data_IF_679828070015
#
_entry.id   IF_679828070015
#
_cell.length_a   1.000
_cell.length_b   1.000
_cell.length_c   1.000
_cell.angle_alpha   90.00
_cell.angle_beta   90.00
_cell.angle_gamma   90.00
#
_symmetry.space_group_name_H-M   'P 1'
#
loop_
_entity.id
_entity.type
_entity.pdbx_description
1 polymer ?
#
# COMPACT_ATOMS: atom_id res chain seq x y z
N UNK A 1 -32.77 -11.10 -16.67
CA UNK A 1 -31.87 -10.67 -18.02
C UNK A 1 -30.70 -9.33 -17.46
N UNK A 2 -31.32 -8.78 -16.61
CA UNK A 2 -30.70 -7.00 -16.31
C UNK A 2 -29.35 -7.72 -15.59
N UNK A 3 -30.36 -8.29 -14.32
CA UNK A 3 -29.18 -8.83 -13.39
C UNK A 3 -27.55 -9.75 -13.91
N UNK A 4 -27.46 -10.32 -15.05
CA UNK A 4 -26.41 -11.19 -15.95
C UNK A 4 -25.93 -9.84 -16.50
N UNK A 5 -26.66 -9.04 -17.16
CA UNK A 5 -25.37 -8.08 -17.54
C UNK A 5 -25.06 -7.41 -17.06
N UNK A 6 -25.67 -6.88 -15.55
CA UNK A 6 -24.83 -6.16 -14.91
C UNK A 6 -23.17 -6.72 -14.08
N UNK A 7 -23.41 -7.93 -13.69
CA UNK A 7 -22.22 -8.76 -13.18
C UNK A 7 -21.51 -9.04 -14.19
N UNK A 8 -21.70 -9.59 -15.58
CA UNK A 8 -20.81 -9.34 -16.66
C UNK A 8 -19.93 -7.94 -16.79
N UNK A 9 -21.08 -6.74 -16.58
CA UNK A 9 -19.92 -5.49 -16.82
C UNK A 9 -19.35 -5.48 -15.87
N UNK A 10 -19.41 -5.43 -14.49
CA UNK A 10 -18.72 -5.51 -13.38
C UNK A 10 -17.53 -6.20 -13.13
N UNK A 11 -17.61 -7.40 -13.63
CA UNK A 11 -16.27 -7.96 -13.56
C UNK A 11 -15.22 -7.94 -14.99
N UNK A 12 -16.04 -7.15 -16.27
CA UNK A 12 -14.99 -6.60 -16.81
C UNK A 12 -14.31 -5.29 -16.32
N UNK A 13 -15.11 -4.40 -15.94
CA UNK A 13 -14.70 -2.95 -15.04
C UNK A 13 -13.27 -3.55 -14.08
N UNK A 14 -13.62 -4.69 -13.25
CA UNK A 14 -12.80 -5.33 -12.35
C UNK A 14 -11.47 -5.39 -12.97
N UNK A 15 -11.70 -5.96 -13.99
CA UNK A 15 -10.16 -6.79 -14.66
C UNK A 15 -9.83 -5.70 -14.97
N UNK A 16 -10.24 -4.73 -15.51
CA UNK A 16 -9.33 -3.83 -16.58
C UNK A 16 -8.70 -2.50 -15.14
N UNK A 17 -9.38 -2.59 -14.50
CA UNK A 17 -8.68 -1.89 -12.84
C UNK A 17 -7.65 -2.16 -12.31
N UNK A 18 -7.38 -3.94 -12.40
CA UNK A 18 -6.81 -5.03 -11.35
C UNK A 18 -5.06 -4.66 -12.12
N UNK A 19 -5.83 -4.41 -13.97
CA UNK A 19 -4.37 -4.49 -14.62
C UNK A 19 -4.08 -3.12 -14.43
N UNK A 20 -4.43 -1.84 -14.50
CA UNK A 20 -4.18 -0.37 -14.51
C UNK A 20 -3.12 -0.48 -12.85
N UNK A 21 -3.64 -0.89 -11.64
CA UNK A 21 -2.82 -1.33 -10.41
C UNK A 21 -1.79 -2.09 -10.43
N UNK A 22 -2.18 -3.17 -11.17
CA UNK A 22 -0.38 -3.74 -11.34
C UNK A 22 0.28 -2.84 -12.18
N UNK A 23 0.37 -2.15 -13.03
CA UNK A 23 1.13 -1.50 -13.72
C UNK A 23 1.40 0.18 -12.81
N UNK A 24 0.53 0.19 -11.82
CA UNK A 24 1.14 1.21 -11.15
C UNK A 24 1.64 0.85 -9.75
N UNK A 25 1.97 -0.46 -9.50
CA UNK A 25 3.05 -1.22 -8.52
C UNK A 25 2.28 -1.82 -7.89
N UNK A 26 0.89 -1.68 -7.93
CA UNK A 26 0.04 -2.40 -6.86
C UNK A 26 0.43 -3.93 -6.97
N UNK A 27 0.08 -5.12 -5.75
CA UNK A 27 0.07 -6.18 -5.48
C UNK A 27 1.45 -6.80 -5.58
N UNK A 28 2.56 -5.59 -5.02
CA UNK A 28 3.44 -5.80 -4.51
C UNK A 28 3.34 -5.08 -3.09
N UNK A 29 5.07 -5.37 -1.87
CA UNK A 29 5.61 -4.77 -1.09
C UNK A 29 6.72 -4.66 -1.15
N UNK A 30 6.72 -2.87 -1.16
CA UNK A 30 7.98 -2.18 -1.84
C UNK A 30 8.77 -1.14 -0.80
N UNK A 31 10.09 -0.96 -0.61
CA UNK A 31 10.76 0.20 0.00
C UNK A 31 11.12 1.22 -0.46
N UNK A 32 10.31 2.21 -0.07
CA UNK A 32 10.38 3.76 -0.49
C UNK A 32 11.61 4.62 0.12
N UNK A 33 11.99 5.32 -0.57
CA UNK A 33 13.54 5.89 -0.12
C UNK A 33 13.54 6.93 0.74
N UNK A 34 12.13 7.31 0.67
CA UNK A 34 11.99 8.79 1.66
C UNK A 34 10.69 9.52 1.34
N UNK A 35 10.32 10.85 2.18
CA UNK A 35 9.27 11.54 1.83
C UNK A 35 8.90 11.69 0.67
N UNK A 36 9.69 11.97 -0.20
CA UNK A 36 9.26 12.66 -1.54
C UNK A 36 8.48 11.95 -2.19
N UNK A 37 8.98 10.72 -2.00
CA UNK A 37 9.28 9.03 -3.21
C UNK A 37 7.03 8.69 -2.32
N UNK A 38 7.28 8.93 -0.83
CA UNK A 38 5.60 8.80 -0.37
C UNK A 38 4.60 9.51 -0.95
N UNK A 39 5.19 10.80 -1.16
CA UNK A 39 4.16 11.27 -1.86
C UNK A 39 3.66 11.42 -3.64
N UNK A 40 4.51 10.95 -3.95
CA UNK A 40 4.04 10.65 -5.18
C UNK A 40 3.76 9.37 -5.77
N UNK A 41 4.03 7.98 -4.39
CA UNK A 41 3.56 6.88 -4.30
C UNK A 41 1.94 7.26 -3.92
N UNK A 42 1.56 7.92 -3.07
CA UNK A 42 0.26 8.09 -2.68
C UNK A 42 -0.56 8.50 -3.30
N UNK A 43 -0.27 9.36 -4.01
CA UNK A 43 -0.66 10.74 -4.78
C UNK A 43 -1.73 10.22 -6.00
N UNK A 44 -2.80 10.27 -6.23
CA UNK A 44 -3.63 9.63 -7.11
C UNK A 44 -4.37 8.44 -6.71
N UNK A 45 -3.57 7.12 -5.64
CA UNK A 45 -4.16 6.18 -5.03
C UNK A 45 -5.56 6.34 -4.10
N UNK A 46 -6.55 5.37 -4.17
CA UNK A 46 -7.70 5.12 -3.52
C UNK A 46 -7.09 4.65 -1.91
N UNK A 47 -6.34 3.98 -2.31
CA UNK A 47 -6.42 2.71 -0.97
C UNK A 47 -4.64 2.61 -0.58
N UNK A 48 -4.21 3.15 0.23
CA UNK A 48 -2.22 2.86 0.46
C UNK A 48 -2.12 2.43 2.16
N UNK A 49 -1.52 1.67 2.23
CA UNK A 49 -1.01 0.94 3.32
C UNK A 49 0.73 1.54 3.51
N UNK A 50 1.11 2.11 4.58
CA UNK A 50 2.29 2.26 4.72
C UNK A 50 3.15 2.13 5.70
N UNK A 51 3.60 0.99 6.26
CA UNK A 51 4.61 0.33 7.12
C UNK A 51 5.30 1.36 7.44
N UNK A 52 5.42 2.36 8.38
CA UNK A 52 6.78 2.38 8.73
C UNK A 52 7.35 2.05 10.05
N UNK A 53 8.80 1.51 9.31
CA UNK A 53 9.39 0.35 10.03
C UNK A 53 11.29 1.03 10.58
N UNK A 54 11.42 0.24 11.71
CA UNK A 54 13.23 0.06 11.61
C UNK A 54 13.66 -1.41 11.45
N UNK A 55 14.91 -1.26 11.74
CA UNK A 55 15.62 -2.69 11.43
C UNK A 55 15.47 -3.19 12.77
N UNK A 56 14.01 -4.01 13.18
CA UNK A 56 14.22 -5.35 14.77
C UNK A 56 13.08 -6.14 14.03
N UNK A 57 13.26 -6.96 15.14
CA UNK A 57 12.07 -8.34 14.63
C UNK A 57 10.82 -8.22 14.80
N UNK A 58 10.11 -6.92 15.31
CA UNK A 58 9.18 -6.95 15.04
C UNK A 58 8.34 -6.43 13.92
N UNK A 59 9.24 -5.61 13.11
CA UNK A 59 9.08 -5.18 11.94
C UNK A 59 9.03 -6.29 10.99
N UNK A 60 9.97 -6.90 11.21
CA UNK A 60 10.48 -8.20 9.72
C UNK A 60 9.62 -9.26 9.68
N UNK A 61 8.75 -8.89 11.26
CA UNK A 61 7.49 -10.04 10.92
C UNK A 61 6.02 -9.33 9.94
N UNK A 62 5.84 -7.93 10.31
CA UNK A 62 4.78 -7.08 9.66
C UNK A 62 5.57 -7.14 8.23
N UNK A 63 6.94 -7.33 7.86
CA UNK A 63 7.10 -7.20 6.49
C UNK A 63 6.53 -8.65 5.91
N UNK A 64 7.01 -9.46 6.25
CA UNK A 64 5.97 -11.07 5.84
C UNK A 64 4.73 -10.73 5.80
N UNK A 65 3.91 -10.28 6.75
CA UNK A 65 2.58 -10.20 6.93
C UNK A 65 2.56 -9.16 5.68
N UNK A 66 2.49 -7.95 4.98
CA UNK A 66 2.33 -6.96 4.19
C UNK A 66 2.74 -7.53 2.36
N UNK A 67 3.73 -9.02 2.69
CA UNK A 67 3.99 -9.16 1.56
C UNK A 67 3.02 -10.06 0.96
N UNK A 68 2.38 -11.20 1.87
CA UNK A 68 1.37 -11.97 1.63
C UNK A 68 0.15 -11.16 1.62
N UNK A 69 -0.32 -10.06 1.83
CA UNK A 69 -1.58 -9.24 1.92
C UNK A 69 -1.77 -8.49 0.77
N UNK A 70 0.25 -7.79 0.02
CA UNK A 70 -0.31 -7.26 -1.12
C UNK A 70 -0.85 -7.90 -2.29
N UNK A 71 -0.37 -9.07 -2.51
CA UNK A 71 -0.55 -9.80 -3.33
C UNK A 71 -1.80 -10.47 -3.23
N UNK A 72 -2.72 -10.44 -2.33
CA UNK A 72 -4.15 -11.11 -1.93
C UNK A 72 -4.90 -9.57 -2.15
N UNK A 73 -4.46 -8.17 -2.11
CA UNK A 73 -5.56 -7.19 -2.26
C UNK A 73 -4.77 -6.12 -3.25
N UNK A 74 -4.67 -6.26 -4.59
CA UNK A 74 -4.20 -5.38 -5.47
C UNK A 74 -4.76 -3.98 -5.15
N UNK A 75 -6.06 -4.37 -5.02
CA UNK A 75 -6.78 -2.68 -4.82
C UNK A 75 -5.90 -1.89 -3.68
N UNK A 76 -5.29 -1.97 -3.60
CA UNK A 76 -4.47 -1.86 -2.34
C UNK A 76 -3.01 -1.44 -2.56
N UNK A 77 -2.22 -0.45 -2.26
CA UNK A 77 -1.00 -0.16 -2.73
C UNK A 77 -0.45 -0.40 -1.04
N UNK A 78 0.83 -1.21 -1.41
CA UNK A 78 1.30 -1.44 -0.32
C UNK A 78 3.14 -0.97 -0.25
N UNK A 79 3.13 -0.16 0.77
CA UNK A 79 4.68 0.38 1.18
C UNK A 79 5.20 0.11 2.32
N UNK A 80 6.74 0.29 2.49
CA UNK A 80 7.03 0.69 3.82
C UNK A 80 8.54 1.88 3.34
N UNK A 81 8.80 2.40 4.51
CA UNK A 81 9.27 3.51 5.07
C UNK A 81 10.24 3.56 5.89
N UNK A 82 11.44 3.61 6.08
CA UNK A 82 12.40 3.63 7.39
C UNK A 82 12.25 5.12 8.24
N UNK A 83 11.46 4.85 9.29
CA UNK A 83 11.38 6.05 10.15
C UNK A 83 11.83 6.72 10.82
N UNK A 84 13.20 6.08 10.76
CA UNK A 84 14.12 7.83 11.54
C UNK A 84 14.67 8.21 10.14
N UNK A 85 14.34 7.73 8.30
CA UNK A 85 14.72 8.47 8.05
C UNK A 85 13.65 9.65 7.03
N UNK A 86 12.59 9.26 8.06
CA UNK A 86 11.29 10.39 7.84
C UNK A 86 10.47 10.79 8.41
N UNK A 87 11.13 11.85 9.31
CA UNK A 87 11.09 12.32 10.25
C UNK A 87 9.87 13.47 9.87
N UNK A 88 9.86 14.20 8.86
CA UNK A 88 8.40 14.76 8.78
C UNK A 88 7.30 14.16 8.82
N UNK A 89 7.19 12.85 8.22
CA UNK A 89 6.11 11.91 7.75
C UNK A 89 5.82 11.32 9.48
N UNK A 90 6.74 11.22 10.32
CA UNK A 90 6.28 10.61 11.54
C UNK A 90 6.06 11.49 12.37
N UNK A 91 6.47 12.68 12.35
CA UNK A 91 5.91 13.91 13.45
C UNK A 91 4.69 13.92 12.55
N UNK A 92 4.24 14.02 11.31
CA UNK A 92 2.89 14.68 11.09
C UNK A 92 1.60 13.56 11.16
N UNK A 93 2.10 12.67 11.11
CA UNK A 93 1.23 11.22 11.56
C UNK A 93 1.26 10.75 12.61
N UNK A 94 2.25 11.53 13.63
CA UNK A 94 1.87 11.10 15.01
C UNK A 94 2.63 9.45 15.23
N UNK A 95 3.53 9.13 14.58
CA UNK A 95 4.02 7.91 14.42
C UNK A 95 5.06 7.60 16.10
N UNK A 96 4.45 7.86 16.72
CA UNK A 96 5.39 7.31 18.38
C UNK A 96 5.93 5.98 18.95
N UNK A 97 5.39 4.90 17.45
CA UNK A 97 5.76 3.32 18.25
C UNK A 97 6.46 2.88 17.07
N UNK A 98 7.23 1.68 16.69
CA UNK A 98 7.17 0.88 15.68
C UNK A 98 7.09 -0.63 15.91
N UNK A 99 6.35 -1.36 14.94
CA UNK A 99 5.62 -1.32 13.61
C UNK A 99 4.35 -0.24 13.78
N UNK A 100 4.47 0.55 12.63
CA UNK A 100 3.16 1.23 12.71
C UNK A 100 2.60 1.06 11.08
N UNK A 101 1.39 0.76 10.97
CA UNK A 101 0.96 1.41 9.70
C UNK A 101 -0.22 2.05 9.58
N UNK A 102 0.54 3.30 8.87
CA UNK A 102 -0.82 3.40 8.51
C UNK A 102 -1.47 4.01 6.72
N UNK A 103 -2.87 3.83 7.23
CA UNK A 103 -3.95 3.69 6.13
C UNK A 103 -4.31 5.10 5.57
N UNK A 104 -4.04 5.29 4.19
CA UNK A 104 -4.03 6.50 3.64
C UNK A 104 -5.50 6.52 2.34
#
# INVERSE_FOLDING_TARGET
MEAIVQQAVEHSLLQAASEEWLVRGHGEYREIAGEKEFFAEVKGEERVVCHFFRENWPCKVMDKHMEILARKHIETKFIKIHAEKSPFLTERLRVWMLPTLALV
#
